data_IF_828825763139
#
_entry.id   IF_828825763139
#
_cell.length_a   1.000
_cell.length_b   1.000
_cell.length_c   1.000
_cell.angle_alpha   90.00
_cell.angle_beta   90.00
_cell.angle_gamma   90.00
#
_symmetry.space_group_name_H-M   'P 1'
#
loop_
_entity.id
_entity.type
_entity.pdbx_description
1 polymer ?
#
# COMPACT_ATOMS: atom_id res chain seq x y z
N UNK A 1 7.88 4.85 -11.05
CA UNK A 1 6.51 4.62 -11.45
C UNK A 1 6.80 3.50 -13.08
N UNK A 2 8.22 4.44 -13.65
CA UNK A 2 8.21 3.84 -15.05
C UNK A 2 8.81 2.75 -15.34
N UNK A 3 9.88 2.21 -14.12
CA UNK A 3 10.53 1.05 -14.03
C UNK A 3 9.69 -0.53 -14.07
N UNK A 4 10.06 -1.35 -15.19
CA UNK A 4 9.01 -2.53 -15.60
C UNK A 4 9.02 -3.40 -14.59
N UNK A 5 9.92 -3.24 -13.33
CA UNK A 5 9.98 -4.09 -12.51
C UNK A 5 9.23 -3.72 -11.26
N UNK A 6 8.63 -2.78 -11.43
CA UNK A 6 8.14 -2.37 -10.32
C UNK A 6 6.48 -2.13 -10.39
N UNK A 7 6.23 -3.02 -9.29
CA UNK A 7 4.56 -3.64 -9.22
C UNK A 7 4.03 -3.04 -8.12
N UNK A 8 4.84 -2.56 -6.97
CA UNK A 8 4.06 -1.82 -5.50
C UNK A 8 4.99 -1.11 -5.19
N UNK A 9 4.17 0.24 -4.95
CA UNK A 9 4.65 1.31 -3.97
C UNK A 9 4.51 0.78 -2.62
N UNK A 10 5.48 0.35 -1.73
CA UNK A 10 5.81 -0.05 -0.38
C UNK A 10 5.75 1.32 0.51
N UNK A 11 4.84 1.43 1.43
CA UNK A 11 4.86 1.80 2.85
C UNK A 11 5.57 3.70 2.45
N UNK A 12 4.67 4.01 1.32
CA UNK A 12 5.07 5.24 0.80
C UNK A 12 5.29 6.41 1.35
N UNK A 13 4.82 7.00 2.16
CA UNK A 13 5.41 7.63 3.40
C UNK A 13 6.58 7.25 4.19
N UNK A 14 6.78 6.10 4.18
CA UNK A 14 7.70 6.03 5.42
C UNK A 14 7.82 6.05 6.56
N UNK A 15 6.69 6.59 7.33
CA UNK A 15 6.67 6.68 8.57
C UNK A 15 6.16 5.65 9.46
N UNK A 16 6.73 6.41 11.02
CA UNK A 16 6.54 5.14 11.99
C UNK A 16 6.01 5.97 13.22
N UNK A 17 4.61 5.65 13.93
CA UNK A 17 3.48 6.23 14.53
C UNK A 17 3.85 6.02 15.88
N UNK A 18 4.75 5.13 16.33
CA UNK A 18 5.26 4.28 17.60
C UNK A 18 6.40 4.59 17.85
N UNK A 19 7.09 4.68 19.16
CA UNK A 19 8.33 4.11 19.28
C UNK A 19 8.86 2.82 19.54
N UNK A 20 7.88 2.18 18.99
CA UNK A 20 7.84 0.52 18.85
C UNK A 20 8.32 -0.42 18.47
N UNK A 21 8.61 0.58 17.25
CA UNK A 21 9.37 0.03 16.13
C UNK A 21 11.25 -0.57 16.19
N UNK A 22 11.71 -0.79 15.08
CA UNK A 22 12.71 -1.34 14.95
C UNK A 22 13.76 -0.42 15.56
N UNK A 23 13.83 0.61 14.97
CA UNK A 23 14.13 1.86 15.16
C UNK A 23 14.24 2.61 16.71
N UNK A 24 13.37 2.40 17.11
CA UNK A 24 12.72 3.27 18.52
C UNK A 24 12.46 3.76 18.64
N UNK A 25 12.00 4.95 17.75
CA UNK A 25 11.70 5.90 17.40
C UNK A 25 10.77 6.34 15.83
N UNK A 26 9.66 7.67 16.51
CA UNK A 26 8.47 8.18 15.68
C UNK A 26 9.08 8.86 14.54
N UNK A 27 9.01 8.53 13.24
CA UNK A 27 9.37 8.81 12.09
C UNK A 27 7.94 9.83 11.73
N UNK A 28 8.02 11.19 10.93
CA UNK A 28 7.61 11.46 10.60
C UNK A 28 7.22 11.02 8.83
N UNK A 29 5.85 11.75 8.05
CA UNK A 29 5.84 10.84 7.10
C UNK A 29 7.27 11.75 6.19
N UNK A 30 7.50 11.17 4.68
CA UNK A 30 8.32 12.18 4.00
C UNK A 30 7.37 13.18 3.07
N UNK A 31 7.91 13.84 2.76
CA UNK A 31 7.20 14.63 2.20
C UNK A 31 7.16 14.47 0.28
N UNK A 32 6.50 14.36 -0.05
CA UNK A 32 6.06 14.11 -2.33
C UNK A 32 5.29 14.52 -2.13
N UNK A 33 5.40 14.45 -3.64
CA UNK A 33 3.89 15.17 -4.55
C UNK A 33 2.75 13.80 -4.44
N UNK A 34 2.09 13.97 -3.69
CA UNK A 34 1.22 12.59 -3.70
C UNK A 34 0.23 12.75 -5.28
N UNK A 35 -0.16 13.55 -5.46
CA UNK A 35 -0.63 13.81 -6.13
C UNK A 35 -0.08 13.14 -7.89
N UNK A 36 0.97 13.57 -8.33
CA UNK A 36 1.79 13.37 -8.96
C UNK A 36 2.17 11.89 -9.23
N UNK A 37 2.33 11.08 -7.90
CA UNK A 37 3.19 9.64 -7.58
C UNK A 37 1.98 8.89 -7.92
N UNK A 38 0.72 9.54 -7.10
CA UNK A 38 -0.34 8.44 -7.27
C UNK A 38 -0.76 8.14 -8.51
N UNK A 39 -0.82 9.29 -9.38
CA UNK A 39 -1.12 9.46 -10.95
C UNK A 39 -0.17 8.70 -11.65
N UNK A 40 0.92 8.68 -11.50
CA UNK A 40 1.77 7.78 -11.69
C UNK A 40 1.67 6.39 -11.56
N UNK A 41 1.07 6.02 -10.52
CA UNK A 41 0.94 4.66 -10.08
C UNK A 41 -0.10 4.44 -11.02
N UNK A 42 -1.09 4.86 -11.05
CA UNK A 42 -2.43 4.40 -11.82
C UNK A 42 -2.50 4.41 -13.41
N UNK A 43 -1.53 5.22 -14.02
CA UNK A 43 -1.25 4.84 -15.48
C UNK A 43 -0.25 3.76 -15.65
N UNK A 44 1.01 3.33 -15.04
CA UNK A 44 1.58 2.69 -14.61
C UNK A 44 0.95 1.45 -14.13
N UNK A 45 -0.02 1.12 -13.78
CA UNK A 45 -0.74 0.02 -12.93
C UNK A 45 0.30 -0.58 -11.92
N UNK A 46 0.54 0.39 -11.26
CA UNK A 46 1.17 0.12 -9.87
C UNK A 46 0.54 0.02 -8.73
N UNK A 47 0.44 -0.80 -7.80
CA UNK A 47 -0.58 -0.84 -6.51
C UNK A 47 0.59 0.38 -5.73
N UNK A 48 -0.63 0.69 -4.91
CA UNK A 48 -0.36 1.20 -3.67
C UNK A 48 -0.36 0.63 -2.15
N UNK A 49 0.84 0.01 -1.40
CA UNK A 49 0.37 -0.44 -0.63
C UNK A 49 0.00 -0.49 0.66
N UNK A 50 -1.30 -1.05 1.44
CA UNK A 50 -1.84 -0.90 2.84
C UNK A 50 -1.09 -1.44 3.65
N UNK A 51 -0.17 -1.02 4.18
CA UNK A 51 0.62 -1.77 5.14
C UNK A 51 -0.48 -1.92 6.54
N UNK A 52 0.19 -3.25 6.99
CA UNK A 52 -1.04 -3.23 8.27
C UNK A 52 -0.01 -2.86 9.06
N UNK A 53 1.06 -2.95 9.27
CA UNK A 53 2.29 -2.65 10.67
C UNK A 53 1.47 -1.68 11.46
N UNK A 54 1.11 -1.96 12.81
CA UNK A 54 0.91 -1.22 13.63
C UNK A 54 1.48 0.11 14.09
N UNK A 55 2.96 -0.02 13.96
CA UNK A 55 3.75 1.06 13.80
C UNK A 55 3.88 1.99 12.53
N UNK A 56 3.22 1.66 11.43
CA UNK A 56 3.45 2.50 9.87
C UNK A 56 1.91 2.71 9.88
N UNK A 57 1.26 1.87 9.44
CA UNK A 57 -0.08 2.14 9.00
C UNK A 57 -0.30 3.31 7.80
N UNK A 58 0.50 2.71 6.79
CA UNK A 58 0.94 3.79 5.74
C UNK A 58 0.28 3.31 4.62
N UNK A 59 -0.40 4.07 3.73
CA UNK A 59 -0.63 5.54 3.73
C UNK A 59 -1.67 6.41 5.02
N UNK A 60 -1.66 7.23 5.23
CA UNK A 60 -2.25 8.34 6.22
C UNK A 60 -3.80 8.07 5.62
N UNK A 61 -4.90 7.95 6.42
CA UNK A 61 -6.09 7.95 5.51
C UNK A 61 -6.30 8.87 4.59
N UNK A 62 -5.93 10.56 4.91
CA UNK A 62 -5.92 11.52 3.85
C UNK A 62 -5.61 11.10 2.92
N UNK A 63 -4.16 10.49 2.53
CA UNK A 63 -3.17 9.77 1.51
C UNK A 63 -3.93 8.79 0.64
N UNK A 64 -4.56 7.85 1.47
CA UNK A 64 -5.26 6.62 1.21
C UNK A 64 -6.55 7.00 0.10
N UNK A 65 -7.21 8.38 0.76
CA UNK A 65 -8.61 8.46 0.07
C UNK A 65 -7.99 9.03 -1.56
N UNK A 66 -6.94 10.04 -1.49
CA UNK A 66 -6.61 10.51 -2.30
C UNK A 66 -6.10 9.51 -3.47
N UNK A 67 -5.74 8.48 -3.16
CA UNK A 67 -4.91 7.67 -3.56
C UNK A 67 -6.03 6.75 -4.38
N UNK A 68 -7.34 6.54 -3.51
CA UNK A 68 -8.43 5.88 -4.47
C UNK A 68 -9.42 6.77 -5.10
N UNK A 69 -9.26 8.07 -4.63
CA UNK A 69 -10.25 9.25 -5.33
C UNK A 69 -9.39 9.47 -6.59
N UNK A 70 -7.73 9.09 -7.13
CA UNK A 70 -7.22 8.86 -8.28
C UNK A 70 -7.34 7.44 -8.97
N UNK A 71 -7.91 6.88 -8.58
CA UNK A 71 -8.42 5.62 -9.10
C UNK A 71 -7.13 4.23 -9.31
N UNK A 72 -6.14 4.55 -8.25
CA UNK A 72 -5.12 3.64 -7.69
C UNK A 72 -5.57 2.00 -7.98
N UNK A 73 -4.66 1.07 -8.48
CA UNK A 73 -5.03 0.02 -7.29
C UNK A 73 -3.97 -0.10 -5.81
N UNK A 74 -4.34 -1.41 -5.32
CA UNK A 74 -4.00 -1.10 -3.90
C UNK A 74 -3.39 -2.50 -3.70
N UNK A 75 -2.40 -2.94 -2.47
CA UNK A 75 -2.07 -4.09 -1.88
C UNK A 75 -2.13 -4.19 -0.89
N UNK A 76 -2.77 -5.04 0.30
CA UNK A 76 -2.73 -4.81 1.73
C UNK A 76 -2.13 -6.21 2.40
N UNK A 77 -0.80 -5.90 2.91
CA UNK A 77 -0.29 -6.92 3.17
C UNK A 77 0.42 -6.42 4.99
N UNK A 78 1.26 -7.39 5.15
CA UNK A 78 1.58 -7.49 6.96
C UNK A 78 2.89 -6.50 6.93
N UNK A 79 4.04 -6.83 6.04
CA UNK A 79 4.82 -6.52 6.00
C UNK A 79 5.70 -7.24 7.11
N UNK A 80 5.13 -8.52 7.20
CA UNK A 80 5.74 -9.24 8.40
C UNK A 80 7.20 -9.97 8.20
N UNK A 81 7.64 -9.95 8.97
CA UNK A 81 9.16 -10.38 9.28
C UNK A 81 8.78 -11.91 10.62
N UNK A 82 8.10 -12.23 11.34
CA UNK A 82 7.83 -13.33 11.84
C UNK A 82 6.54 -13.98 11.68
N UNK A 83 5.82 -14.95 12.28
CA UNK A 83 4.81 -15.73 11.59
C UNK A 83 3.71 -14.93 12.57
N UNK A 84 3.64 -14.75 14.09
CA UNK A 84 2.63 -13.74 14.45
C UNK A 84 2.49 -12.52 13.71
N UNK A 85 3.37 -11.82 13.29
CA UNK A 85 3.28 -10.39 12.26
C UNK A 85 2.19 -10.83 11.27
N UNK A 86 1.63 -12.13 10.77
CA UNK A 86 0.61 -12.08 10.03
C UNK A 86 -1.07 -11.41 10.47
N UNK A 87 -0.53 -11.90 11.98
CA UNK A 87 -2.00 -11.54 12.56
C UNK A 87 -2.65 -10.21 12.08
N UNK A 88 -1.65 -9.44 11.60
CA UNK A 88 -1.86 -7.58 11.44
C UNK A 88 -2.70 -7.30 10.04
N UNK A 89 -2.96 -8.58 9.48
CA UNK A 89 -3.72 -8.33 7.99
C UNK A 89 -5.71 -7.56 8.48
N UNK A 90 -5.71 -7.99 9.10
CA UNK A 90 -6.62 -6.98 9.48
C UNK A 90 -6.58 -5.28 9.68
N UNK A 91 -5.94 -4.89 10.45
CA UNK A 91 -5.67 -4.02 10.15
C UNK A 91 -5.57 -2.90 8.77
N UNK A 92 -5.12 -3.66 8.21
CA UNK A 92 -4.83 -2.94 6.73
C UNK A 92 -7.01 -3.14 5.90
N UNK A 93 -7.47 -3.91 6.20
CA UNK A 93 -8.31 -4.18 5.88
C UNK A 93 -9.20 -3.34 6.83
N UNK A 94 -9.48 -3.37 7.40
CA UNK A 94 -10.37 -2.10 8.41
C UNK A 94 -10.11 -0.80 7.81
N UNK A 95 -8.82 -0.21 7.75
CA UNK A 95 -8.69 1.14 7.20
C UNK A 95 -8.92 1.14 5.55
N UNK A 96 -9.13 -0.19 4.80
CA UNK A 96 -9.58 -0.10 3.56
C UNK A 96 -10.80 -0.36 3.48
N UNK A 97 -11.43 -0.54 4.46
CA UNK A 97 -13.23 -0.24 4.52
C UNK A 97 -13.55 1.16 5.21
N UNK A 98 -12.87 1.73 5.84
CA UNK A 98 -12.45 3.23 6.47
C UNK A 98 -12.64 4.22 4.92
N UNK A 99 -11.93 4.01 4.29
CA UNK A 99 -11.40 4.85 2.90
C UNK A 99 -12.07 4.71 1.88
N UNK A 100 -12.75 3.29 2.26
CA UNK A 100 -13.78 2.94 1.28
C UNK A 100 -12.96 2.93 -0.10
N UNK A 101 -12.00 1.59 -0.03
CA UNK A 101 -11.17 1.22 -0.92
C UNK A 101 -11.88 0.32 -2.06
N UNK A 102 -12.48 0.67 -3.23
CA UNK A 102 -13.07 -0.97 -4.19
C UNK A 102 -12.38 -2.23 -3.88
N UNK A 103 -13.22 -3.38 -3.62
CA UNK A 103 -12.40 -4.52 -3.74
C UNK A 103 -12.22 -4.98 -4.90
N UNK A 104 -12.43 -4.26 -6.26
CA UNK A 104 -12.06 -4.56 -7.37
C UNK A 104 -10.57 -4.09 -8.05
N UNK A 105 -10.03 -2.53 -6.52
CA UNK A 105 -8.93 -2.15 -6.82
C UNK A 105 -8.22 -3.04 -6.26
N UNK A 106 -8.24 -4.00 -4.90
CA UNK A 106 -7.28 -4.77 -4.21
C UNK A 106 -6.53 -5.53 -5.31
N UNK A 107 -6.02 -5.67 -5.43
CA UNK A 107 -4.79 -6.74 -6.05
C UNK A 107 -5.06 -7.93 -5.81
N UNK A 108 -5.45 -8.10 -4.01
CA UNK A 108 -5.20 -9.44 -3.68
C UNK A 108 -6.17 -10.18 -3.51
N UNK A 109 -7.58 -9.49 -4.24
CA UNK A 109 -8.30 -10.28 -4.25
C UNK A 109 -8.82 -11.17 -5.36
N UNK A 110 -7.89 -10.99 -6.30
CA UNK A 110 -7.78 -11.32 -7.94
C UNK A 110 -7.55 -13.04 -7.96
N UNK A 111 -7.88 -13.89 -8.71
CA UNK A 111 -7.28 -15.18 -9.03
C UNK A 111 -5.92 -14.92 -9.62
N UNK A 112 -5.55 -15.91 -8.48
CA UNK A 112 -3.79 -16.10 -9.09
C UNK A 112 -3.53 -16.24 -10.06
N UNK A 113 -4.29 -16.27 -11.55
CA UNK A 113 -4.11 -16.05 -12.63
C UNK A 113 -3.72 -14.66 -12.93
N UNK A 114 -4.83 -14.19 -13.08
CA UNK A 114 -4.93 -12.20 -12.63
C UNK A 114 -3.90 -11.81 -12.76
N UNK A 115 -3.72 -12.47 -11.16
CA UNK A 115 -2.99 -11.45 -10.40
C UNK A 115 -1.13 -12.03 -10.92
N UNK A 116 -0.93 -12.81 -11.28
CA UNK A 116 0.30 -13.31 -12.42
C UNK A 116 0.10 -12.76 -13.63
N UNK A 117 -0.55 -12.31 -14.44
CA UNK A 117 -0.94 -11.42 -15.37
C UNK A 117 -1.04 -10.09 -15.32
N UNK A 118 -1.30 -9.71 -14.42
CA UNK A 118 -0.79 -8.04 -14.18
C UNK A 118 0.57 -8.12 -13.24
N UNK A 119 1.67 -8.84 -12.58
CA UNK A 119 2.35 -8.90 -12.41
C UNK A 119 3.46 -8.90 -13.07
N UNK A 120 3.11 -9.45 -14.37
CA UNK A 120 3.55 -9.91 -15.31
C UNK A 120 3.52 -9.06 -16.57
N UNK A 121 3.35 -7.82 -16.80
CA UNK A 121 2.58 -6.87 -17.70
C UNK A 121 3.86 -6.30 -18.45
N UNK A 122 4.62 -6.32 -17.90
CA UNK A 122 5.72 -5.44 -18.20
C UNK A 122 6.84 -6.13 -19.28
N UNK A 123 6.90 -7.84 -19.02
CA UNK A 123 7.27 -8.95 -19.48
C UNK A 123 6.36 -9.29 -20.80
#
# INVERSE_FOLDING_TARGET
>A
MANPHTDILGHCTGRNVTSQGRSGRVRPESEFDAELVFEACRQFGVAVEINCRPERLDPPRRLLRLAVETGCLFSIDTDAHAPGQLDWQPFGCERSEECEVPLESIVNTRPVDELLAWAGRHG
#
